data_IF_739679377239
#
_entry.id   IF_739679377239
#
_cell.length_a   1.000
_cell.length_b   1.000
_cell.length_c   1.000
_cell.angle_alpha   90.00
_cell.angle_beta   90.00
_cell.angle_gamma   90.00
#
_symmetry.space_group_name_H-M   'P 1'
#
loop_
_entity.id
_entity.type
_entity.pdbx_description
1 polymer ?
#
# COMPACT_ATOMS: atom_id res chain seq x y z
N UNK A 1 -27.41 -9.98 37.36
CA UNK A 1 -28.66 -9.14 37.75
C UNK A 1 -28.32 -7.99 36.15
N UNK A 2 -27.53 -7.45 35.96
CA UNK A 2 -27.14 -6.19 35.01
C UNK A 2 -27.17 -6.54 34.18
N UNK A 3 -27.05 -7.43 33.33
CA UNK A 3 -27.22 -7.92 32.21
C UNK A 3 -29.01 -8.21 31.65
N UNK A 4 -29.51 -8.70 32.85
CA UNK A 4 -30.97 -8.89 32.77
C UNK A 4 -31.78 -7.35 32.28
N UNK A 5 -31.27 -6.56 33.33
CA UNK A 5 -31.66 -5.19 32.99
C UNK A 5 -31.74 -4.47 31.74
N UNK A 6 -30.47 -4.71 31.28
CA UNK A 6 -29.40 -4.29 29.91
C UNK A 6 -30.97 -4.70 28.88
N UNK A 7 -31.22 -6.03 29.14
CA UNK A 7 -32.02 -6.49 28.09
C UNK A 7 -33.38 -6.13 28.15
N UNK A 8 -33.97 -5.86 29.30
CA UNK A 8 -35.44 -5.61 29.27
C UNK A 8 -35.48 -3.92 29.00
N UNK A 9 -34.48 -3.35 29.05
CA UNK A 9 -34.43 -1.73 28.62
C UNK A 9 -34.62 -2.24 27.20
N UNK A 10 -34.00 -3.12 26.40
CA UNK A 10 -33.36 -2.96 25.39
C UNK A 10 -34.55 -3.26 24.29
N UNK A 11 -35.31 -4.54 25.28
CA UNK A 11 -36.63 -5.22 24.86
C UNK A 11 -38.12 -3.63 24.62
N UNK A 12 -37.83 -2.74 26.02
CA UNK A 12 -39.03 -2.01 25.89
C UNK A 12 -38.75 -0.83 24.95
N UNK A 13 -37.45 -0.41 24.37
CA UNK A 13 -37.59 1.16 23.79
C UNK A 13 -36.77 0.09 22.32
N UNK A 14 -37.18 -1.18 22.08
CA UNK A 14 -36.61 -1.62 20.91
C UNK A 14 -36.76 -0.91 19.34
N UNK A 15 -37.66 0.09 19.33
CA UNK A 15 -37.50 1.26 17.77
C UNK A 15 -36.43 1.83 18.39
N UNK A 16 -35.58 2.45 19.56
CA UNK A 16 -34.52 3.58 19.94
C UNK A 16 -33.54 2.79 19.74
N UNK A 17 -33.16 1.59 20.20
CA UNK A 17 -32.11 0.66 20.04
C UNK A 17 -31.71 0.63 18.49
N UNK A 18 -32.87 -0.02 18.13
CA UNK A 18 -32.31 -0.29 16.35
C UNK A 18 -31.88 0.87 15.31
N UNK A 19 -32.90 2.19 15.90
CA UNK A 19 -32.79 3.59 15.35
C UNK A 19 -31.19 4.17 15.89
N UNK A 20 -30.57 4.02 17.19
CA UNK A 20 -28.86 3.98 17.46
C UNK A 20 -27.97 3.08 16.78
N UNK A 21 -28.65 1.71 16.52
CA UNK A 21 -27.35 0.80 15.70
C UNK A 21 -27.29 1.58 14.43
N UNK A 22 -28.60 1.74 13.44
CA UNK A 22 -28.45 2.36 12.02
C UNK A 22 -27.52 3.29 11.90
N UNK A 23 -27.92 4.52 13.03
CA UNK A 23 -26.95 5.88 13.09
C UNK A 23 -25.51 5.53 13.36
N UNK A 24 -25.40 4.55 14.38
CA UNK A 24 -23.89 3.72 14.37
C UNK A 24 -23.41 3.40 12.92
N UNK A 25 -24.19 2.21 12.20
CA UNK A 25 -23.90 1.83 11.12
C UNK A 25 -23.55 3.18 9.97
N UNK A 26 -24.30 3.93 9.76
CA UNK A 26 -24.43 5.03 9.56
C UNK A 26 -22.77 5.70 9.38
N UNK A 27 -22.85 5.87 10.47
CA UNK A 27 -21.72 6.89 10.68
C UNK A 27 -20.32 6.11 10.54
N UNK A 28 -20.08 4.70 10.80
CA UNK A 28 -19.23 3.48 10.58
C UNK A 28 -18.78 3.66 9.07
N UNK A 29 -19.88 3.76 7.94
CA UNK A 29 -19.32 3.84 6.45
C UNK A 29 -18.47 4.92 6.67
N UNK A 30 -18.34 6.23 6.42
CA UNK A 30 -17.23 7.42 6.26
C UNK A 30 -16.12 7.55 7.58
N UNK A 31 -16.72 6.80 8.58
CA UNK A 31 -15.11 6.35 9.11
C UNK A 31 -14.05 5.13 8.71
N UNK A 32 -14.71 3.75 8.38
CA UNK A 32 -13.75 3.12 7.49
C UNK A 32 -13.11 3.99 6.34
N UNK A 33 -13.96 4.63 5.57
CA UNK A 33 -13.49 5.12 4.63
C UNK A 33 -12.28 6.52 4.45
N UNK A 34 -12.60 7.14 5.81
CA UNK A 34 -11.38 7.93 6.62
C UNK A 34 -9.96 6.78 7.02
N UNK A 35 -10.44 6.19 7.33
CA UNK A 35 -9.25 4.40 7.70
C UNK A 35 -8.55 4.15 6.58
N UNK A 36 -9.04 4.32 5.13
CA UNK A 36 -8.12 4.14 3.85
C UNK A 36 -6.81 4.56 4.02
N UNK A 37 -6.37 4.88 5.36
CA UNK A 37 -4.67 5.38 5.27
C UNK A 37 -3.86 4.00 4.86
N UNK A 38 -3.85 2.71 4.11
CA UNK A 38 -2.60 2.44 3.89
C UNK A 38 -2.82 0.56 4.21
N UNK A 39 -3.64 0.12 3.80
CA UNK A 39 -3.74 -1.45 3.72
C UNK A 39 -1.82 -1.07 3.13
N UNK A 40 -0.70 -1.26 4.61
CA UNK A 40 0.43 -1.41 3.61
C UNK A 40 0.71 -2.55 3.55
N UNK A 41 0.69 -3.13 2.53
CA UNK A 41 1.46 -4.25 2.00
C UNK A 41 3.09 -4.11 1.73
N UNK A 42 3.45 -3.49 3.36
CA UNK A 42 4.75 -3.53 3.38
C UNK A 42 5.48 -5.08 4.43
N UNK A 43 6.39 -5.45 3.99
CA UNK A 43 6.84 -6.45 4.26
C UNK A 43 7.24 -6.38 6.00
N UNK A 44 7.68 -4.87 6.01
CA UNK A 44 7.84 -4.67 7.12
C UNK A 44 7.25 -4.11 8.18
N UNK A 45 5.41 -3.76 7.63
CA UNK A 45 4.59 -3.43 9.00
C UNK A 45 4.46 -5.05 10.18
N UNK A 46 4.88 -5.79 9.88
CA UNK A 46 4.38 -6.55 11.02
C UNK A 46 6.16 -6.72 12.13
N UNK A 47 6.85 -5.92 11.44
CA UNK A 47 8.51 -5.95 12.39
C UNK A 47 8.46 -4.76 13.63
N UNK A 48 8.61 -5.09 15.00
CA UNK A 48 8.51 -4.07 15.96
C UNK A 48 9.94 -3.02 15.34
N UNK A 49 9.22 -1.60 15.48
CA UNK A 49 9.79 -0.26 14.87
C UNK A 49 11.20 -0.21 15.67
N UNK A 50 11.41 -1.37 16.91
CA UNK A 50 12.68 -1.12 17.44
C UNK A 50 13.67 -2.53 17.21
N UNK A 51 13.45 -3.54 16.75
CA UNK A 51 14.00 -4.70 16.03
C UNK A 51 14.96 -4.05 15.42
N UNK A 52 16.37 -4.69 15.61
CA UNK A 52 17.89 -4.47 15.00
C UNK A 52 17.42 -4.01 12.73
N UNK A 53 16.90 -5.05 12.61
CA UNK A 53 16.50 -4.95 11.18
C UNK A 53 15.49 -3.58 10.88
N UNK A 54 14.88 -3.13 11.67
CA UNK A 54 13.81 -1.91 11.32
C UNK A 54 15.25 -0.66 11.65
N UNK A 55 15.72 -0.67 12.64
CA UNK A 55 17.01 0.21 12.63
C UNK A 55 17.94 0.33 11.64
N UNK A 56 18.63 -1.02 11.16
CA UNK A 56 19.52 -0.93 9.84
C UNK A 56 18.38 -0.75 8.67
N UNK A 57 17.33 -0.91 8.59
CA UNK A 57 16.09 -0.29 6.93
C UNK A 57 16.83 1.32 7.28
N UNK A 58 16.09 1.64 8.63
CA UNK A 58 16.04 2.88 8.75
C UNK A 58 17.81 3.92 8.55
N UNK A 59 18.38 3.40 9.04
CA UNK A 59 20.18 3.63 8.57
C UNK A 59 20.38 4.03 7.40
N UNK A 60 19.42 2.74 6.54
CA UNK A 60 19.99 2.73 5.15
C UNK A 60 19.39 3.64 3.86
N UNK A 61 17.97 3.74 4.45
CA UNK A 61 16.78 4.59 4.23
C UNK A 61 17.80 6.41 4.07
N UNK A 62 17.98 6.50 5.62
CA UNK A 62 18.69 7.91 5.63
C UNK A 62 20.31 7.78 5.29
N UNK A 63 21.10 7.54 4.95
CA UNK A 63 22.39 7.47 4.36
C UNK A 63 22.65 7.26 3.25
N UNK A 64 21.86 6.84 2.51
CA UNK A 64 21.56 6.59 0.97
C UNK A 64 20.07 7.01 -0.10
N UNK A 65 19.43 8.12 0.60
CA UNK A 65 18.73 8.77 0.60
C UNK A 65 17.48 7.48 -0.18
N UNK A 66 17.40 6.33 -0.04
CA UNK A 66 16.80 5.14 -0.73
C UNK A 66 15.47 5.52 -0.11
N UNK A 67 14.24 6.38 -1.30
CA UNK A 67 13.09 6.16 -0.48
C UNK A 67 12.44 4.76 -1.24
N UNK A 68 11.72 4.42 -0.22
CA UNK A 68 10.67 3.20 -0.90
C UNK A 68 9.82 3.07 -1.37
N UNK A 69 10.65 3.87 -2.80
CA UNK A 69 10.10 3.45 -4.17
C UNK A 69 9.74 2.10 -4.53
N UNK A 70 8.99 1.36 -4.73
CA UNK A 70 9.00 0.33 -5.35
C UNK A 70 9.85 0.07 -6.43
N UNK A 71 10.98 -0.55 -6.88
CA UNK A 71 12.28 -0.30 -7.29
C UNK A 71 11.98 -1.79 -8.21
N UNK A 72 11.42 -1.72 -9.77
CA UNK A 72 11.37 -3.22 -10.61
C UNK A 72 12.56 -2.90 -11.29
N UNK A 73 13.05 -4.22 -11.06
CA UNK A 73 13.90 -5.03 -12.12
C UNK A 73 12.87 -5.54 -13.22
N UNK A 74 13.35 -5.18 -14.73
CA UNK A 74 12.57 -5.79 -15.94
C UNK A 74 13.37 -6.38 -16.22
N UNK A 75 13.52 -8.13 -16.95
CA UNK A 75 14.68 -8.60 -17.33
C UNK A 75 14.37 -8.91 -18.25
N UNK A 76 15.33 -8.69 -19.42
CA UNK A 76 14.63 -8.97 -20.77
C UNK A 76 15.74 -10.25 -21.36
N UNK A 77 14.86 -11.09 -21.81
CA UNK A 77 15.30 -12.33 -22.20
C UNK A 77 15.67 -12.73 -23.54
N UNK A 78 16.54 -13.03 -24.45
CA UNK A 78 16.78 -13.54 -25.97
C UNK A 78 17.73 -14.34 -25.64
N UNK A 79 17.90 -14.95 -26.88
CA UNK A 79 18.72 -16.06 -27.22
C UNK A 79 20.31 -15.68 -27.26
N UNK A 80 20.32 -14.58 -28.05
CA UNK A 80 21.40 -13.83 -27.81
C UNK A 80 20.96 -11.83 -27.18
N UNK A 81 21.57 -11.91 -25.99
CA UNK A 81 21.42 -10.41 -25.48
C UNK A 81 22.13 -9.62 -25.99
N UNK A 82 23.90 -10.07 -26.38
CA UNK A 82 24.98 -8.94 -27.17
C UNK A 82 24.08 -8.54 -28.84
N UNK A 83 23.59 -9.02 -28.84
CA UNK A 83 22.89 -8.17 -30.55
C UNK A 83 22.39 -7.32 -30.39
N UNK A 84 21.99 -6.44 -31.82
CA UNK A 84 21.66 -5.70 -31.73
C UNK A 84 20.11 -5.64 -31.86
N UNK A 85 18.71 -6.46 -31.86
CA UNK A 85 18.11 -6.62 -31.65
C UNK A 85 17.65 -6.18 -30.27
N UNK A 86 18.17 -7.19 -29.23
CA UNK A 86 18.04 -6.44 -27.52
C UNK A 86 18.44 -5.37 -27.46
N UNK A 87 19.43 -5.08 -28.49
CA UNK A 87 19.71 -3.39 -27.56
C UNK A 87 18.81 -2.70 -27.72
N UNK A 88 18.23 -2.41 -29.10
CA UNK A 88 17.45 -1.77 -29.77
C UNK A 88 16.28 -1.85 -29.65
N UNK A 89 15.81 -3.37 -28.68
CA UNK A 89 14.87 -3.34 -27.87
C UNK A 89 14.84 -2.29 -26.76
N UNK A 90 15.83 -2.51 -25.90
CA UNK A 90 16.12 -2.14 -24.57
C UNK A 90 15.71 -0.99 -24.36
N UNK A 91 16.67 0.17 -25.94
CA UNK A 91 16.50 1.25 -25.93
C UNK A 91 14.95 1.51 -26.18
N UNK A 92 14.62 1.50 -27.03
CA UNK A 92 13.17 1.49 -27.07
C UNK A 92 12.01 1.64 -26.01
N UNK A 93 12.12 0.62 -25.35
CA UNK A 93 11.72 0.24 -23.86
C UNK A 93 11.72 1.27 -22.99
N UNK A 94 13.02 1.47 -22.82
CA UNK A 94 13.31 3.03 -22.17
C UNK A 94 13.05 4.33 -22.55
N UNK A 95 12.76 4.24 -23.32
CA UNK A 95 12.60 6.02 -24.06
C UNK A 95 10.61 5.86 -24.11
N UNK A 96 10.57 4.88 -24.41
CA UNK A 96 8.73 4.34 -23.97
C UNK A 96 8.33 4.73 -22.77
N UNK A 97 8.97 3.88 -21.68
CA UNK A 97 8.73 4.28 -20.75
C UNK A 97 8.81 5.44 -19.97
N UNK A 98 10.02 6.38 -20.22
CA UNK A 98 10.00 7.57 -20.14
C UNK A 98 9.26 8.51 -21.01
N UNK A 99 8.43 8.63 -21.93
CA UNK A 99 7.90 9.51 -22.68
C UNK A 99 6.47 9.03 -22.48
N UNK A 100 5.95 7.89 -21.65
CA UNK A 100 4.58 7.61 -21.70
C UNK A 100 3.83 8.64 -20.58
N UNK A 101 3.32 9.56 -20.74
CA UNK A 101 2.14 10.56 -20.31
C UNK A 101 1.26 9.41 -19.13
N UNK A 102 0.86 8.83 -19.27
CA UNK A 102 0.19 8.18 -18.36
C UNK A 102 0.60 7.18 -17.14
N UNK A 103 2.05 6.97 -17.28
CA UNK A 103 3.13 6.83 -16.20
C UNK A 103 3.36 7.29 -15.24
N UNK A 104 3.06 8.31 -14.21
CA UNK A 104 3.20 9.27 -13.75
C UNK A 104 4.05 9.24 -12.09
N UNK A 105 3.88 7.94 -12.24
CA UNK A 105 4.84 7.52 -10.73
C UNK A 105 6.22 6.32 -10.83
N UNK A 106 6.46 6.48 -12.37
CA UNK A 106 7.70 6.21 -12.81
C UNK A 106 8.62 7.20 -13.02
N UNK A 107 9.88 7.28 -12.07
CA UNK A 107 11.14 8.12 -11.96
C UNK A 107 12.34 7.32 -12.38
N UNK A 108 13.59 7.96 -13.11
CA UNK A 108 14.73 7.50 -13.23
C UNK A 108 15.16 6.18 -13.39
N UNK A 109 14.63 5.45 -14.58
CA UNK A 109 14.37 4.36 -15.43
C UNK A 109 15.78 4.50 -16.11
N UNK A 110 16.90 3.42 -15.40
CA UNK A 110 17.95 3.28 -16.03
C UNK A 110 18.22 2.50 -16.53
N UNK A 111 19.18 1.87 -17.71
CA UNK A 111 18.89 0.72 -18.26
C UNK A 111 21.04 0.07 -18.33
N UNK A 112 21.44 -0.89 -17.98
CA UNK A 112 22.97 -1.19 -17.41
C UNK A 112 23.33 -2.22 -18.88
#
# INVERSE_FOLDING_TARGET
MFFRTLARATIRHNRTVLAIWIIALAVSVPAILQVQKVIVYSETAFNSKDSESSIAQQIVNREFNIQEGSSGVVVISHNDVRGNETRDFTLALNWTLRNDPTLTNIGNITTI
#
